data_IF_857013357531
#
_entry.id   IF_857013357531
#
_cell.length_a   1.000
_cell.length_b   1.000
_cell.length_c   1.000
_cell.angle_alpha   90.00
_cell.angle_beta   90.00
_cell.angle_gamma   90.00
#
_symmetry.space_group_name_H-M   'P 1'
#
loop_
_entity.id
_entity.type
_entity.pdbx_description
1 polymer ?
#
# COMPACT_ATOMS: atom_id res chain seq x y z
N UNK A 1 19.26 3.62 -10.81
CA UNK A 1 20.58 3.97 -10.05
C UNK A 1 21.96 4.08 -11.09
N UNK A 2 22.10 3.41 -12.62
CA UNK A 2 22.73 3.77 -13.33
C UNK A 2 22.81 5.02 -13.81
N UNK A 3 21.75 6.06 -14.11
CA UNK A 3 22.05 7.01 -14.29
C UNK A 3 22.68 8.33 -13.34
N UNK A 4 22.66 8.07 -11.70
CA UNK A 4 22.83 8.89 -10.88
C UNK A 4 24.64 7.93 -10.96
N UNK A 5 25.31 7.77 -11.51
CA UNK A 5 26.58 7.08 -11.53
C UNK A 5 26.81 6.20 -10.03
N UNK A 6 26.41 5.58 -9.16
CA UNK A 6 26.35 4.70 -8.19
C UNK A 6 26.77 4.22 -8.97
N UNK A 7 28.25 3.90 -7.97
CA UNK A 7 29.21 2.30 -8.04
C UNK A 7 28.52 0.97 -8.16
N UNK A 8 28.91 0.27 -9.15
CA UNK A 8 28.29 -1.10 -9.44
C UNK A 8 27.90 -2.21 -7.54
N UNK A 9 28.96 -1.83 -6.84
CA UNK A 9 28.79 -2.77 -5.78
C UNK A 9 27.53 -2.02 -4.86
N UNK A 10 27.66 -0.39 -4.83
CA UNK A 10 26.25 0.05 -3.94
C UNK A 10 25.07 0.02 -4.55
N UNK A 11 25.00 -0.64 -5.65
CA UNK A 11 23.39 -0.69 -6.61
C UNK A 11 23.29 -2.35 -5.99
N UNK A 12 24.17 -3.44 -6.03
CA UNK A 12 23.89 -4.81 -5.51
C UNK A 12 23.79 -4.33 -4.29
N UNK A 13 24.12 -3.98 -3.37
CA UNK A 13 23.68 -4.19 -2.12
C UNK A 13 22.18 -3.14 -1.48
N UNK A 14 21.89 -2.27 -2.27
CA UNK A 14 20.77 -1.65 -2.51
C UNK A 14 19.65 -2.28 -3.04
N UNK A 15 19.90 -2.87 -3.90
CA UNK A 15 18.84 -3.98 -4.71
C UNK A 15 18.46 -5.06 -3.49
N UNK A 16 19.94 -6.06 -3.32
CA UNK A 16 19.68 -7.23 -2.19
C UNK A 16 19.11 -6.38 -0.62
N UNK A 17 19.57 -5.41 -0.24
CA UNK A 17 18.56 -4.58 0.96
C UNK A 17 16.97 -4.68 0.84
N UNK A 18 17.03 -3.79 -0.09
CA UNK A 18 15.61 -3.71 -0.61
C UNK A 18 14.54 -5.07 -0.92
N UNK A 19 14.91 -6.38 -2.12
CA UNK A 19 14.82 -7.38 -2.09
C UNK A 19 14.52 -8.35 -0.77
N UNK A 20 15.28 -8.39 0.41
CA UNK A 20 14.98 -8.97 1.36
C UNK A 20 14.28 -7.68 2.03
N UNK A 21 13.82 -6.69 2.36
CA UNK A 21 12.55 -5.76 2.71
C UNK A 21 11.31 -6.34 2.24
N UNK A 22 11.24 -6.34 1.27
CA UNK A 22 10.04 -6.63 0.54
C UNK A 22 9.58 -8.25 0.32
N UNK A 23 10.69 -8.95 0.79
CA UNK A 23 10.57 -10.33 0.34
C UNK A 23 10.08 -10.83 -0.97
N UNK A 24 11.61 -10.37 -2.45
CA UNK A 24 11.51 -10.57 -3.43
C UNK A 24 12.58 -11.35 -3.83
N UNK A 25 13.64 -11.33 -2.51
CA UNK A 25 15.18 -12.37 -2.88
C UNK A 25 14.82 -13.62 -4.25
N UNK A 26 13.70 -13.86 -4.00
CA UNK A 26 13.84 -15.25 -5.20
C UNK A 26 13.40 -15.17 -6.47
N UNK A 27 13.57 -13.90 -6.49
CA UNK A 27 13.24 -13.33 -7.93
C UNK A 27 13.90 -12.34 -8.63
N UNK A 28 14.73 -12.04 -7.80
CA UNK A 28 15.85 -11.00 -8.55
C UNK A 28 16.50 -12.09 -9.43
N UNK A 29 16.41 -13.20 -10.02
CA UNK A 29 17.15 -13.70 -11.17
C UNK A 29 16.02 -14.40 -12.19
N UNK A 30 14.64 -14.00 -11.81
CA UNK A 30 13.72 -14.47 -12.25
C UNK A 30 13.27 -13.35 -14.11
N UNK A 31 12.80 -13.70 -14.92
CA UNK A 31 12.18 -13.38 -16.09
C UNK A 31 10.63 -12.35 -15.63
N UNK A 32 10.44 -11.50 -16.26
CA UNK A 32 9.03 -10.47 -15.65
C UNK A 32 8.10 -12.13 -16.05
N UNK A 33 7.86 -12.42 -16.71
CA UNK A 33 6.72 -14.05 -16.81
C UNK A 33 6.70 -14.71 -16.30
N UNK A 34 7.66 -15.19 -14.95
CA UNK A 34 8.12 -16.08 -13.97
C UNK A 34 7.61 -15.63 -12.95
N UNK A 35 6.97 -14.53 -12.49
CA UNK A 35 7.18 -13.74 -11.53
C UNK A 35 5.09 -13.77 -11.38
N UNK A 36 4.37 -14.24 -10.47
CA UNK A 36 3.33 -13.74 -9.33
C UNK A 36 3.00 -12.62 -9.56
N UNK A 37 1.44 -12.05 -9.70
CA UNK A 37 1.03 -10.81 -9.28
C UNK A 37 1.27 -10.31 -8.62
N UNK A 38 1.15 -10.57 -7.19
CA UNK A 38 1.44 -9.95 -5.96
C UNK A 38 3.61 -9.90 -5.98
N UNK A 39 4.49 -10.78 -6.59
CA UNK A 39 5.66 -10.52 -6.78
C UNK A 39 6.17 -9.37 -7.81
N UNK A 40 5.03 -8.89 -8.77
CA UNK A 40 5.00 -7.96 -9.71
C UNK A 40 5.00 -6.86 -8.60
N UNK A 41 3.75 -6.58 -8.15
CA UNK A 41 3.44 -5.46 -7.33
C UNK A 41 4.50 -5.50 -6.43
N UNK A 42 5.11 -6.24 -5.41
CA UNK A 42 6.51 -5.84 -4.69
C UNK A 42 7.43 -4.88 -5.37
N UNK A 43 7.41 -5.71 -6.66
CA UNK A 43 8.80 -5.34 -7.51
C UNK A 43 8.41 -3.51 -7.68
N UNK A 44 6.98 -3.31 -7.77
CA UNK A 44 6.54 -1.99 -7.94
C UNK A 44 7.00 -0.93 -6.96
N UNK A 45 6.69 -1.43 -5.24
CA UNK A 45 6.59 -0.91 -4.40
C UNK A 45 8.64 -0.85 -4.42
N UNK A 46 9.67 -2.16 -4.56
CA UNK A 46 11.14 -1.66 -4.67
C UNK A 46 11.29 -0.76 -5.70
N UNK A 47 10.62 -0.82 -6.68
CA UNK A 47 11.11 0.94 -7.82
C UNK A 47 11.00 1.75 -7.14
N UNK A 48 9.50 1.94 -6.48
CA UNK A 48 9.06 3.19 -5.37
C UNK A 48 10.19 3.94 -4.45
N UNK A 49 10.53 2.87 -3.80
CA UNK A 49 11.15 3.22 -2.64
C UNK A 49 12.69 3.40 -2.88
N UNK A 50 13.46 2.66 -4.24
CA UNK A 50 14.89 2.87 -4.09
C UNK A 50 15.64 4.11 -3.90
N UNK A 51 14.74 5.49 -4.08
CA UNK A 51 15.41 6.58 -4.24
C UNK A 51 15.29 7.40 -2.54
N UNK A 52 14.94 6.47 -1.75
CA UNK A 52 14.01 7.08 -0.32
C UNK A 52 13.16 8.23 -1.09
N UNK A 53 11.99 8.35 -1.32
CA UNK A 53 11.40 9.22 -1.73
C UNK A 53 10.44 9.29 -0.32
N UNK A 54 10.04 10.52 -0.04
CA UNK A 54 9.36 10.94 1.20
C UNK A 54 7.81 11.62 1.03
N UNK A 55 7.06 11.02 -0.15
CA UNK A 55 5.71 10.17 -0.47
C UNK A 55 5.67 9.20 -1.05
N UNK A 56 5.43 8.35 -1.39
CA UNK A 56 4.74 6.80 -2.40
C UNK A 56 3.16 7.23 -2.50
N UNK A 57 2.68 7.00 -3.86
CA UNK A 57 1.79 7.34 -4.40
C UNK A 57 1.10 5.48 -4.44
N UNK A 58 -0.15 4.91 -4.01
CA UNK A 58 -0.53 3.71 -4.25
C UNK A 58 -2.37 3.77 -4.74
N UNK A 59 -2.11 3.77 -6.06
CA UNK A 59 -3.82 4.10 -6.45
C UNK A 59 -4.21 2.18 -6.58
N UNK A 60 -5.37 1.89 -5.47
CA UNK A 60 -5.69 0.76 -6.13
C UNK A 60 -4.64 0.18 -6.12
N UNK A 61 -3.99 -0.16 -5.27
CA UNK A 61 -2.40 -1.34 -5.11
C UNK A 61 -2.93 -2.63 -5.00
N UNK A 62 -4.17 -3.69 -4.27
CA UNK A 62 -4.16 -4.73 -3.99
C UNK A 62 -5.55 -4.71 -5.08
N UNK A 63 -5.69 -4.42 -6.22
CA UNK A 63 -7.06 -4.68 -6.93
C UNK A 63 -7.07 -5.62 -7.88
N UNK A 64 -5.66 -6.30 -8.25
CA UNK A 64 -5.70 -7.66 -9.39
C UNK A 64 -5.21 -8.72 -8.19
N UNK A 65 -5.46 -8.59 -6.95
CA UNK A 65 -4.72 -9.65 -5.70
C UNK A 65 -5.23 -10.70 -5.23
N UNK A 66 -4.59 -11.79 -4.84
CA UNK A 66 -5.61 -12.13 -4.52
C UNK A 66 -5.71 -11.89 -2.53
N UNK A 67 -6.83 -12.76 -1.96
CA UNK A 67 -6.68 -11.55 -0.23
C UNK A 67 -5.15 -12.09 0.22
N UNK A 68 -4.85 -13.24 0.14
CA UNK A 68 -2.93 -13.41 0.83
C UNK A 68 -1.82 -12.80 0.41
N UNK A 69 -2.00 -12.43 -1.15
CA UNK A 69 -0.96 -11.45 -1.99
C UNK A 69 -1.26 -9.64 -1.46
N UNK A 70 -2.56 -9.49 -1.03
CA UNK A 70 -3.17 -8.30 -0.78
C UNK A 70 -2.51 -7.84 0.85
N UNK A 71 -2.43 -8.82 1.45
CA UNK A 71 -2.10 -9.08 3.01
C UNK A 71 -0.87 -8.34 2.72
N UNK A 72 0.03 -9.62 2.30
CA UNK A 72 1.48 -9.59 1.83
C UNK A 72 1.80 -8.12 2.10
N UNK A 73 1.21 -7.73 0.24
CA UNK A 73 1.74 -5.60 -0.07
C UNK A 73 1.41 -5.57 1.28
N UNK A 74 0.34 -5.32 1.54
CA UNK A 74 -0.28 -3.98 2.42
C UNK A 74 0.28 -4.27 4.19
N UNK A 75 0.84 -5.48 3.90
CA UNK A 75 1.65 -5.31 5.63
C UNK A 75 3.32 -4.58 5.50
N UNK A 76 3.44 -5.10 3.87
CA UNK A 76 5.18 -4.57 3.28
C UNK A 76 4.97 -2.68 3.16
N UNK A 77 3.94 -2.60 2.34
CA UNK A 77 3.74 -0.83 3.03
C UNK A 77 3.61 -0.05 3.94
N UNK A 78 3.06 -0.77 5.25
CA UNK A 78 3.05 -0.60 6.83
C UNK A 78 4.39 -0.29 6.86
N UNK A 79 5.24 -1.59 6.76
CA UNK A 79 6.74 -1.75 7.20
C UNK A 79 7.59 -0.49 6.52
N UNK A 80 7.55 -0.31 5.18
CA UNK A 80 8.02 1.07 4.54
C UNK A 80 7.78 1.98 5.21
N UNK A 81 6.07 2.50 5.50
CA UNK A 81 6.09 3.33 6.38
C UNK A 81 6.50 3.45 7.88
N UNK A 82 6.49 2.44 8.40
CA UNK A 82 7.49 2.92 9.68
C UNK A 82 9.00 2.46 9.58
N UNK A 83 9.60 1.75 8.95
CA UNK A 83 10.96 1.85 8.90
C UNK A 83 11.86 2.76 7.82
N UNK A 84 11.27 3.24 7.37
CA UNK A 84 11.95 4.18 6.56
C UNK A 84 11.34 5.62 6.45
N UNK A 85 10.38 5.94 7.23
CA UNK A 85 9.68 6.73 7.29
C UNK A 85 8.94 7.81 6.61
N UNK A 86 8.84 6.84 5.30
CA UNK A 86 8.21 7.38 4.09
C UNK A 86 6.37 7.76 4.23
N UNK A 87 5.92 9.20 3.56
CA UNK A 87 4.47 8.89 3.82
C UNK A 87 3.80 8.36 2.73
N UNK A 88 2.87 7.30 2.83
CA UNK A 88 2.03 6.31 2.02
C UNK A 88 0.69 7.18 1.61
N UNK A 89 0.49 7.50 0.45
CA UNK A 89 -1.22 7.93 0.30
C UNK A 89 -1.71 6.95 -1.01
N UNK A 90 -2.78 6.33 -0.37
CA UNK A 90 -3.29 4.91 -0.71
C UNK A 90 -4.17 5.56 -1.16
N UNK A 91 -5.14 5.32 -2.77
CA UNK A 91 -6.56 5.55 -2.56
C UNK A 91 -7.22 3.87 -3.14
N UNK A 92 -8.07 4.21 -2.35
CA UNK A 92 -8.89 2.21 -2.59
C UNK A 92 -9.83 2.52 -2.24
N UNK A 93 -11.13 1.70 -2.69
CA UNK A 93 -12.11 1.02 -2.06
C UNK A 93 -12.92 0.11 -1.53
N UNK A 94 -11.26 -0.33 -0.99
CA UNK A 94 -11.66 -1.34 0.13
C UNK A 94 -10.96 -1.16 1.24
N UNK A 95 -12.31 -1.73 2.35
CA UNK A 95 -12.63 -1.02 3.50
C UNK A 95 -10.87 -2.28 4.35
N UNK A 96 -10.56 -3.32 3.95
CA UNK A 96 -9.53 -4.12 4.15
C UNK A 96 -7.91 -3.28 4.19
N UNK A 97 -8.03 -3.25 2.56
CA UNK A 97 -7.47 -2.61 2.31
C UNK A 97 -6.66 -1.15 3.34
N UNK A 98 -7.98 -0.23 3.25
CA UNK A 98 -7.85 0.98 4.36
C UNK A 98 -7.53 0.80 5.56
N UNK A 99 -8.34 -0.39 6.09
CA UNK A 99 -7.31 -0.99 7.56
C UNK A 99 -5.64 -1.12 7.92
N UNK A 100 -4.94 -1.01 7.25
CA UNK A 100 -4.12 -0.50 6.89
C UNK A 100 -3.34 0.69 7.08
N UNK A 101 -4.15 1.61 6.81
CA UNK A 101 -3.59 3.33 7.03
C UNK A 101 -3.96 3.66 8.42
N UNK A 102 -3.00 4.83 9.10
CA UNK A 102 -3.16 5.36 10.15
C UNK A 102 -4.02 6.24 10.02
N UNK A 103 -4.77 7.08 9.24
CA UNK A 103 -5.52 8.08 8.75
C UNK A 103 -6.17 7.75 7.53
N UNK A 104 -7.56 8.03 7.39
CA UNK A 104 -8.90 7.82 5.91
C UNK A 104 -9.55 9.24 6.13
N UNK A 105 -9.39 9.56 4.69
CA UNK A 105 -10.47 10.66 4.57
C UNK A 105 -11.32 9.98 3.17
N UNK A 106 -12.80 9.92 3.52
CA UNK A 106 -13.64 9.52 3.13
C UNK A 106 -14.06 10.58 1.73
N UNK A 107 -14.35 10.36 0.67
CA UNK A 107 -14.52 11.30 -0.46
C UNK A 107 -15.83 10.72 -1.05
N UNK A 108 -16.97 11.61 -0.97
CA UNK A 108 -18.30 11.53 -1.54
C UNK A 108 -18.65 12.61 -2.55
N UNK A 109 -19.05 12.50 -3.88
CA UNK A 109 -19.67 13.19 -4.57
C UNK A 109 -18.40 14.53 -4.56
N UNK A 110 -17.06 14.19 -4.66
CA UNK A 110 -16.24 15.08 -5.13
C UNK A 110 -15.22 15.90 -3.86
N UNK A 111 -16.00 15.54 -2.42
CA UNK A 111 -15.71 16.54 -1.29
C UNK A 111 -15.21 15.55 -0.58
N UNK A 112 -14.65 15.88 0.93
CA UNK A 112 -14.47 15.26 1.72
C UNK A 112 -15.90 14.58 2.74
N UNK A 113 -15.89 13.80 3.15
CA UNK A 113 -17.30 13.62 4.03
C UNK A 113 -16.98 13.47 5.24
N UNK A 114 -15.94 12.75 5.86
CA UNK A 114 -15.33 12.87 6.92
C UNK A 114 -14.18 12.09 6.32
N UNK A 115 -13.33 12.29 8.74
CA UNK A 115 -11.87 12.03 8.19
C UNK A 115 -11.72 11.15 9.66
N UNK A 116 -11.43 9.86 9.75
CA UNK A 116 -11.01 9.00 10.84
C UNK A 116 -9.98 8.64 11.05
N UNK A 117 -9.21 8.38 12.42
CA UNK A 117 -7.75 8.19 12.80
C UNK A 117 -7.83 6.65 13.21
N UNK A 118 -6.77 6.12 13.03
CA UNK A 118 -6.88 4.86 14.35
C UNK A 118 -6.18 4.57 15.43
N UNK A 119 -5.39 5.81 15.69
CA UNK A 119 -4.75 6.11 17.14
C UNK A 119 -4.34 4.79 17.40
N UNK A 120 -4.49 4.50 18.77
CA UNK A 120 -4.23 3.26 19.29
C UNK A 120 -5.13 2.00 19.51
N UNK A 121 -6.19 2.05 18.39
CA UNK A 121 -7.03 0.99 18.14
C UNK A 121 -6.51 -0.02 17.46
N UNK A 122 -7.22 -1.36 17.67
CA UNK A 122 -7.02 -2.38 16.82
C UNK A 122 -6.98 -2.07 15.60
N UNK A 123 -6.14 -2.92 14.57
CA UNK A 123 -6.79 -3.09 13.15
C UNK A 123 -8.18 -3.60 12.72
N UNK A 124 -8.99 -4.62 13.50
CA UNK A 124 -9.59 -5.36 13.36
C UNK A 124 -11.22 -4.06 13.76
N UNK A 125 -11.30 -3.50 14.95
CA UNK A 125 -11.74 -2.23 15.61
C UNK A 125 -11.65 -1.24 14.88
N UNK A 126 -10.24 -0.58 13.95
CA UNK A 126 -10.49 0.61 13.33
C UNK A 126 -11.27 -0.22 11.49
N UNK A 127 -10.72 -1.27 11.29
CA UNK A 127 -11.59 -1.94 10.09
C UNK A 127 -13.79 -1.85 10.14
N UNK A 128 -14.03 -2.08 11.59
CA UNK A 128 -15.41 -2.17 12.10
C UNK A 128 -15.77 -0.34 11.86
N UNK A 129 -14.98 0.19 12.38
CA UNK A 129 -15.13 1.91 12.32
C UNK A 129 -15.37 2.56 10.77
N UNK A 130 -14.45 1.84 9.92
CA UNK A 130 -14.75 1.98 8.56
C UNK A 130 -15.97 1.57 7.83
N UNK A 131 -16.60 0.37 8.17
CA UNK A 131 -17.67 0.20 7.79
C UNK A 131 -18.46 1.15 8.42
N UNK A 132 -18.87 1.33 9.58
CA UNK A 132 -19.96 1.80 10.15
C UNK A 132 -20.10 3.02 8.82
N UNK A 133 -18.92 4.14 8.65
CA UNK A 133 -19.10 5.33 7.96
C UNK A 133 -19.27 4.85 6.55
N UNK A 134 -18.92 3.62 5.56
CA UNK A 134 -19.49 3.27 4.68
C UNK A 134 -20.97 3.08 4.38
N UNK A 135 -21.57 2.71 5.75
CA UNK A 135 -22.71 2.39 6.03
C UNK A 135 -23.52 3.88 6.06
N UNK A 136 -23.20 4.68 6.80
CA UNK A 136 -23.74 6.04 6.75
C UNK A 136 -23.64 6.82 5.29
N UNK A 137 -22.17 6.35 4.18
CA UNK A 137 -22.07 7.08 2.58
C UNK A 137 -22.80 6.73 2.10
N UNK A 138 -23.66 5.20 2.22
CA UNK A 138 -24.33 4.43 1.39
C UNK A 138 -25.97 4.76 1.18
N UNK A 139 -25.91 5.04 2.93
CA UNK A 139 -27.55 5.19 3.49
C UNK A 139 -28.61 6.20 2.98
N UNK A 140 -27.56 7.23 2.12
CA UNK A 140 -28.34 8.30 2.07
C UNK A 140 -29.19 8.11 0.80
N UNK A 141 -29.08 6.73 0.34
CA UNK A 141 -30.11 6.44 -0.99
C UNK A 141 -31.19 5.71 -1.20
N UNK A 142 -32.13 5.55 -0.04
CA UNK A 142 -33.21 4.95 0.35
C UNK A 142 -34.41 5.76 0.76
N UNK A 143 -34.70 6.82 0.25
CA UNK A 143 -35.33 7.36 0.27
C UNK A 143 -35.90 8.22 -1.39
N UNK A 144 -36.47 7.48 -1.59
CA UNK A 144 -37.38 7.96 -3.14
C UNK A 144 -38.48 6.61 -3.35
N UNK A 145 -39.54 6.37 -2.79
CA UNK A 145 -40.55 5.62 -3.14
C UNK A 145 -41.83 6.39 -2.95
#
# INVERSE_FOLDING_TARGET
LTINKVPVGKINQQVQDIAETLNITDILNKYPYQVSGGQKQRCACARAIINKPKLILADEPTGALDSHSSQMLLSTMQSINEQLGATILMVTHDAFSASYANRILFLKDGEIFTEIHKGSTTRKAFFEKILDVLTMMGGGQTDVC
#
